data_IF_714037648706
#
_entry.id   IF_714037648706
#
_cell.length_a   1.000
_cell.length_b   1.000
_cell.length_c   1.000
_cell.angle_alpha   90.00
_cell.angle_beta   90.00
_cell.angle_gamma   90.00
#
_symmetry.space_group_name_H-M   'P 1'
#
loop_
_entity.id
_entity.type
_entity.pdbx_description
1 polymer ?
2 non-polymer ?
3 non-polymer ?
4 water ?
#
# COMPACT_ATOMS: atom_id res chain seq x y z
N UNK A 1 -14.18 15.64 0.62
CA UNK A 1 -13.01 14.93 -0.02
C UNK A 1 -12.21 15.78 -1.02
N UNK A 2 -10.97 15.38 -1.23
CA UNK A 2 -10.08 16.04 -2.17
C UNK A 2 -9.39 14.93 -2.98
N UNK A 3 -9.13 15.24 -4.25
CA UNK A 3 -8.38 14.31 -5.10
C UNK A 3 -6.96 14.79 -4.94
N UNK A 4 -6.19 14.02 -4.18
CA UNK A 4 -4.80 14.28 -3.86
C UNK A 4 -3.95 14.04 -5.08
N UNK A 5 -2.84 14.75 -5.16
CA UNK A 5 -1.98 14.54 -6.32
C UNK A 5 -1.13 13.28 -6.05
N UNK A 6 -1.10 12.31 -6.98
CA UNK A 6 -0.24 11.14 -6.73
C UNK A 6 1.23 11.42 -7.11
N UNK A 7 2.16 11.26 -6.16
CA UNK A 7 3.58 11.53 -6.42
C UNK A 7 4.22 10.48 -7.35
N UNK A 8 4.85 10.95 -8.43
CA UNK A 8 5.51 10.06 -9.38
C UNK A 8 6.97 9.99 -9.11
N UNK A 9 7.51 8.84 -9.54
CA UNK A 9 8.92 8.60 -9.39
C UNK A 9 9.77 9.49 -10.23
N UNK A 10 9.99 10.53 -9.52
CA UNK A 10 10.94 11.61 -9.69
C UNK A 10 10.86 12.21 -8.30
N UNK A 11 10.97 11.37 -7.22
CA UNK A 11 10.85 11.96 -6.16
C UNK A 11 11.41 11.20 -4.93
N UNK A 12 12.11 11.95 -4.05
CA UNK A 12 12.74 11.40 -2.88
C UNK A 12 11.80 10.97 -1.75
N UNK A 13 10.63 11.59 -1.65
CA UNK A 13 9.70 11.19 -0.60
C UNK A 13 9.33 9.67 -0.77
N UNK A 14 9.35 9.15 -1.99
CA UNK A 14 9.03 7.75 -2.29
C UNK A 14 9.97 6.70 -1.66
N UNK A 15 11.26 7.06 -1.44
CA UNK A 15 12.22 6.17 -0.78
C UNK A 15 12.49 6.47 0.68
N UNK A 16 11.71 7.37 1.26
CA UNK A 16 11.89 7.72 2.65
C UNK A 16 11.05 6.82 3.53
N UNK A 17 11.68 5.97 4.35
CA UNK A 17 10.82 5.09 5.21
C UNK A 17 9.95 6.04 6.06
N UNK A 18 8.70 5.63 6.28
CA UNK A 18 7.73 6.38 7.03
C UNK A 18 7.73 6.24 8.52
N UNK A 19 7.31 7.30 9.21
CA UNK A 19 7.21 7.27 10.67
C UNK A 19 5.86 6.59 11.08
N UNK A 20 5.80 5.99 12.28
CA UNK A 20 4.58 5.39 12.74
C UNK A 20 3.60 6.50 13.03
N UNK A 21 2.32 6.20 12.89
CA UNK A 21 1.27 7.12 13.32
C UNK A 21 1.19 7.04 14.87
N UNK A 22 1.13 8.21 15.53
CA UNK A 22 1.00 8.31 16.98
C UNK A 22 -0.33 8.90 17.41
N UNK A 23 -0.77 9.96 16.75
CA UNK A 23 -2.03 10.58 17.09
C UNK A 23 -3.04 10.10 16.09
N UNK A 24 -4.01 9.29 16.55
CA UNK A 24 -5.06 8.81 15.67
C UNK A 24 -6.12 9.93 15.72
N UNK A 25 -5.95 10.92 14.85
CA UNK A 25 -6.79 12.12 14.88
C UNK A 25 -7.65 12.30 13.65
N UNK A 26 -8.36 13.41 13.65
CA UNK A 26 -9.31 13.71 12.55
C UNK A 26 -8.57 13.88 11.24
N UNK A 27 -7.39 14.50 11.30
CA UNK A 27 -6.62 14.75 10.10
C UNK A 27 -6.20 13.41 9.45
N UNK A 28 -5.89 12.40 10.27
CA UNK A 28 -5.53 11.05 9.80
C UNK A 28 -6.78 10.45 9.10
N UNK A 29 -7.94 10.70 9.67
CA UNK A 29 -9.14 10.19 9.05
C UNK A 29 -9.38 10.80 7.67
N UNK A 30 -9.18 12.10 7.58
CA UNK A 30 -9.37 12.76 6.31
C UNK A 30 -8.31 12.29 5.30
N UNK A 31 -7.09 12.06 5.77
CA UNK A 31 -6.07 11.55 4.88
C UNK A 31 -6.59 10.22 4.23
N UNK A 32 -6.97 9.25 5.05
CA UNK A 32 -7.45 7.96 4.57
C UNK A 32 -8.65 8.06 3.61
N UNK A 33 -9.63 8.88 3.99
CA UNK A 33 -10.79 9.06 3.12
C UNK A 33 -10.33 9.61 1.77
N UNK A 34 -9.50 10.66 1.77
CA UNK A 34 -9.04 11.26 0.47
C UNK A 34 -8.20 10.25 -0.34
N UNK A 35 -7.39 9.46 0.36
CA UNK A 35 -6.56 8.45 -0.30
C UNK A 35 -7.42 7.39 -1.01
N UNK A 36 -8.44 6.89 -0.33
CA UNK A 36 -9.22 5.83 -0.93
C UNK A 36 -9.90 6.30 -2.24
N UNK A 37 -10.57 7.45 -2.23
CA UNK A 37 -11.23 7.93 -3.49
C UNK A 37 -10.20 8.32 -4.57
N UNK A 38 -9.14 9.03 -4.16
CA UNK A 38 -8.05 9.39 -5.06
C UNK A 38 -7.54 8.10 -5.77
N UNK A 39 -7.36 7.05 -4.99
CA UNK A 39 -6.82 5.79 -5.50
C UNK A 39 -7.74 5.19 -6.55
N UNK A 40 -9.03 5.11 -6.15
CA UNK A 40 -10.08 4.53 -7.00
C UNK A 40 -10.22 5.35 -8.28
N UNK A 41 -10.19 6.68 -8.15
CA UNK A 41 -10.33 7.55 -9.35
C UNK A 41 -9.17 7.26 -10.33
N UNK A 42 -8.00 6.95 -9.78
CA UNK A 42 -6.80 6.66 -10.58
C UNK A 42 -6.71 5.18 -10.94
N UNK A 43 -7.77 4.41 -10.70
CA UNK A 43 -7.77 2.96 -11.03
C UNK A 43 -6.78 2.09 -10.26
N UNK A 44 -6.38 2.50 -9.06
CA UNK A 44 -5.43 1.69 -8.27
C UNK A 44 -6.21 0.70 -7.41
N UNK A 45 -5.56 -0.35 -6.89
CA UNK A 45 -6.21 -1.27 -5.98
C UNK A 45 -5.59 -1.00 -4.59
N UNK A 46 -4.62 -0.12 -4.54
CA UNK A 46 -4.01 0.26 -3.28
C UNK A 46 -3.35 1.65 -3.37
N UNK A 47 -3.00 2.23 -2.23
CA UNK A 47 -2.28 3.51 -2.17
C UNK A 47 -1.65 3.66 -0.78
N UNK A 48 -0.43 4.18 -0.76
CA UNK A 48 0.32 4.36 0.48
C UNK A 48 0.48 5.88 0.72
N UNK A 49 0.55 6.31 1.97
CA UNK A 49 0.66 7.77 2.28
C UNK A 49 1.85 8.50 1.59
N UNK A 50 3.05 7.84 1.47
CA UNK A 50 4.17 8.54 0.80
C UNK A 50 3.83 8.87 -0.66
N UNK A 51 2.95 8.07 -1.27
CA UNK A 51 2.57 8.39 -2.65
C UNK A 51 1.75 9.72 -2.71
N UNK A 52 1.26 10.25 -1.59
CA UNK A 52 0.54 11.57 -1.67
C UNK A 52 1.32 12.61 -0.85
N UNK A 53 2.62 12.33 -0.69
CA UNK A 53 3.54 13.20 -0.01
C UNK A 53 3.51 13.13 1.49
N UNK A 54 2.92 12.11 2.10
CA UNK A 54 2.85 12.05 3.57
C UNK A 54 3.67 10.85 4.09
N UNK A 55 4.77 11.11 4.82
CA UNK A 55 5.63 10.02 5.32
C UNK A 55 5.18 9.40 6.62
N UNK A 56 3.95 8.87 6.60
CA UNK A 56 3.33 8.17 7.77
C UNK A 56 3.00 6.74 7.31
N UNK A 57 3.02 5.80 8.24
CA UNK A 57 2.76 4.40 7.92
C UNK A 57 1.26 4.20 7.82
N UNK A 58 0.71 4.67 6.70
CA UNK A 58 -0.76 4.66 6.39
C UNK A 58 -0.98 4.18 4.98
N UNK A 59 -1.86 3.21 4.82
CA UNK A 59 -2.14 2.73 3.49
C UNK A 59 -3.55 2.17 3.41
N UNK A 60 -4.07 2.05 2.20
CA UNK A 60 -5.38 1.44 2.04
C UNK A 60 -5.40 0.49 0.78
N UNK A 61 -6.12 -0.60 0.84
CA UNK A 61 -6.22 -1.51 -0.35
C UNK A 61 -7.71 -1.74 -0.50
N UNK A 62 -8.14 -2.02 -1.74
CA UNK A 62 -9.57 -2.25 -2.02
C UNK A 62 -9.52 -2.98 -3.35
N UNK A 63 -9.47 -4.29 -3.30
CA UNK A 63 -9.34 -5.03 -4.54
C UNK A 63 -10.66 -5.71 -4.95
N UNK A 64 -11.54 -5.92 -3.99
CA UNK A 64 -12.85 -6.59 -4.18
C UNK A 64 -13.91 -5.95 -3.33
N UNK A 65 -15.13 -5.99 -3.84
CA UNK A 65 -16.30 -5.40 -3.17
C UNK A 65 -16.68 -6.05 -1.83
N UNK A 66 -16.84 -7.37 -1.86
CA UNK A 66 -17.14 -8.20 -0.69
C UNK A 66 -16.17 -7.80 0.46
N UNK A 67 -14.89 -8.09 0.26
CA UNK A 67 -13.84 -7.75 1.22
C UNK A 67 -14.04 -6.27 1.50
N UNK A 68 -13.77 -5.47 0.47
CA UNK A 68 -13.93 -4.04 0.59
C UNK A 68 -12.64 -3.34 0.95
N UNK A 69 -12.73 -2.06 1.29
CA UNK A 69 -11.54 -1.36 1.61
C UNK A 69 -10.95 -1.89 2.92
N UNK A 70 -9.64 -1.92 2.98
CA UNK A 70 -8.96 -2.37 4.17
C UNK A 70 -7.92 -1.29 4.46
N UNK A 71 -8.18 -0.49 5.48
CA UNK A 71 -7.24 0.56 5.81
C UNK A 71 -6.18 -0.05 6.74
N UNK A 72 -4.91 0.27 6.53
CA UNK A 72 -3.86 -0.24 7.37
C UNK A 72 -2.98 0.88 7.97
N UNK A 73 -2.85 0.90 9.29
CA UNK A 73 -2.01 1.87 9.94
C UNK A 73 -0.98 1.15 10.76
N UNK A 74 0.25 1.60 10.67
CA UNK A 74 1.37 0.94 11.34
C UNK A 74 1.36 -0.59 11.10
N UNK A 75 1.11 -1.00 9.87
CA UNK A 75 1.08 -2.46 9.61
C UNK A 75 2.42 -3.18 9.69
N UNK A 76 2.43 -4.41 10.21
CA UNK A 76 3.62 -5.25 10.11
C UNK A 76 3.19 -6.68 9.68
N UNK A 77 4.01 -7.35 8.93
CA UNK A 77 3.73 -8.69 8.49
C UNK A 77 4.29 -9.63 9.53
N UNK A 78 3.42 -10.38 10.18
CA UNK A 78 3.82 -11.32 11.22
C UNK A 78 4.24 -12.63 10.60
N UNK A 79 3.66 -13.03 9.49
CA UNK A 79 4.08 -14.35 8.95
C UNK A 79 3.90 -14.29 7.44
N UNK A 80 4.65 -15.13 6.71
CA UNK A 80 4.50 -15.28 5.26
C UNK A 80 4.65 -16.77 4.93
N UNK A 81 3.89 -17.20 3.94
CA UNK A 81 3.98 -18.59 3.49
C UNK A 81 3.75 -18.74 2.01
N UNK A 82 4.57 -19.58 1.35
CA UNK A 82 4.37 -19.86 -0.06
C UNK A 82 4.82 -18.66 -0.88
N UNK A 83 4.84 -18.83 -2.21
CA UNK A 83 5.25 -17.73 -3.06
C UNK A 83 4.41 -17.61 -4.30
N UNK A 84 4.35 -16.43 -4.91
CA UNK A 84 3.56 -16.25 -6.12
C UNK A 84 4.34 -15.31 -7.03
N UNK A 85 4.23 -15.53 -8.33
CA UNK A 85 4.93 -14.70 -9.29
C UNK A 85 3.90 -14.08 -10.21
N UNK A 86 4.02 -12.79 -10.47
CA UNK A 86 3.01 -12.18 -11.28
C UNK A 86 3.40 -10.75 -11.60
N UNK A 87 2.61 -10.11 -12.46
CA UNK A 87 2.75 -8.75 -12.95
C UNK A 87 2.33 -7.71 -11.91
N UNK A 88 3.13 -6.66 -11.78
CA UNK A 88 2.81 -5.55 -10.89
C UNK A 88 3.13 -4.26 -11.58
N UNK A 89 2.32 -3.25 -11.27
CA UNK A 89 2.55 -1.89 -11.74
C UNK A 89 2.50 -1.02 -10.47
N UNK A 90 2.65 0.27 -10.62
CA UNK A 90 2.62 1.17 -9.49
C UNK A 90 2.17 2.56 -9.96
N UNK A 91 1.27 3.19 -9.21
CA UNK A 91 0.79 4.52 -9.58
C UNK A 91 1.87 5.56 -9.58
N UNK A 92 2.99 5.28 -8.96
CA UNK A 92 4.05 6.28 -8.95
C UNK A 92 5.01 6.06 -10.17
N UNK A 93 4.77 4.99 -10.94
CA UNK A 93 5.57 4.64 -12.16
C UNK A 93 4.58 4.35 -13.29
N UNK A 94 3.81 5.38 -13.66
CA UNK A 94 2.84 5.12 -14.74
C UNK A 94 3.40 4.44 -15.94
N UNK A 95 2.75 3.38 -16.40
CA UNK A 95 3.19 2.73 -17.61
C UNK A 95 4.23 1.64 -17.44
N UNK A 96 4.80 1.52 -16.24
CA UNK A 96 5.84 0.53 -15.99
C UNK A 96 5.28 -0.71 -15.32
N UNK A 97 5.55 -1.90 -15.89
CA UNK A 97 5.09 -3.16 -15.33
C UNK A 97 6.21 -4.18 -15.34
N UNK A 98 6.28 -4.97 -14.29
CA UNK A 98 7.30 -5.99 -14.18
C UNK A 98 6.81 -7.19 -13.41
N UNK A 99 7.56 -8.29 -13.52
CA UNK A 99 7.27 -9.50 -12.84
C UNK A 99 7.88 -9.44 -11.45
N UNK A 100 7.08 -9.84 -10.47
CA UNK A 100 7.51 -9.77 -9.10
C UNK A 100 7.07 -10.97 -8.28
N UNK A 101 8.00 -11.49 -7.51
CA UNK A 101 7.71 -12.63 -6.68
C UNK A 101 7.45 -12.13 -5.27
N UNK A 102 6.29 -12.47 -4.70
CA UNK A 102 5.93 -12.12 -3.33
C UNK A 102 5.41 -13.35 -2.58
N UNK A 103 5.19 -13.17 -1.28
CA UNK A 103 4.65 -14.26 -0.47
C UNK A 103 3.22 -14.45 -0.93
N UNK A 104 2.73 -15.68 -0.80
CA UNK A 104 1.41 -16.00 -1.25
C UNK A 104 0.45 -15.71 -0.07
N UNK A 105 0.70 -16.30 1.08
CA UNK A 105 -0.12 -16.08 2.24
C UNK A 105 0.59 -15.12 3.19
N UNK A 106 -0.15 -14.21 3.80
CA UNK A 106 0.47 -13.35 4.77
C UNK A 106 -0.49 -13.16 5.95
N UNK A 107 0.09 -12.92 7.13
CA UNK A 107 -0.69 -12.62 8.29
C UNK A 107 -0.18 -11.25 8.65
N UNK A 108 -1.07 -10.29 8.79
CA UNK A 108 -0.74 -8.89 9.09
C UNK A 108 -1.37 -8.38 10.36
N UNK A 109 -0.62 -7.57 11.08
CA UNK A 109 -1.08 -6.95 12.32
C UNK A 109 -1.04 -5.42 12.03
N UNK A 110 -2.14 -4.72 12.26
CA UNK A 110 -2.17 -3.30 11.93
C UNK A 110 -3.17 -2.59 12.82
N UNK A 111 -3.27 -1.26 12.70
CA UNK A 111 -4.25 -0.48 13.51
C UNK A 111 -5.31 0.17 12.61
N UNK A 112 -6.52 0.37 13.12
CA UNK A 112 -7.56 1.05 12.39
C UNK A 112 -7.50 2.57 12.81
N UNK A 113 -8.45 3.38 12.31
CA UNK A 113 -8.49 4.82 12.61
C UNK A 113 -8.53 5.17 14.07
N UNK A 114 -9.03 4.28 14.90
CA UNK A 114 -9.11 4.56 16.31
C UNK A 114 -7.93 4.00 17.04
N UNK A 115 -6.97 3.44 16.33
CA UNK A 115 -5.82 2.91 17.02
C UNK A 115 -5.98 1.52 17.56
N UNK A 116 -7.09 0.87 17.25
CA UNK A 116 -7.24 -0.51 17.77
C UNK A 116 -6.46 -1.46 16.88
N UNK A 117 -5.82 -2.45 17.48
CA UNK A 117 -5.01 -3.41 16.73
C UNK A 117 -5.85 -4.61 16.25
N UNK A 118 -5.77 -4.94 14.95
CA UNK A 118 -6.49 -6.10 14.47
C UNK A 118 -5.51 -7.04 13.79
N UNK A 119 -6.00 -8.21 13.43
CA UNK A 119 -5.19 -9.23 12.76
C UNK A 119 -5.89 -9.58 11.47
N UNK A 120 -5.13 -9.60 10.38
CA UNK A 120 -5.73 -9.90 9.06
C UNK A 120 -4.90 -10.96 8.36
N UNK A 121 -5.56 -11.90 7.69
CA UNK A 121 -4.82 -12.89 6.93
C UNK A 121 -5.22 -12.74 5.49
N UNK A 122 -4.27 -12.78 4.57
CA UNK A 122 -4.65 -12.65 3.18
C UNK A 122 -3.82 -13.55 2.28
N UNK A 123 -4.28 -13.69 1.06
CA UNK A 123 -3.53 -14.52 0.12
C UNK A 123 -3.77 -14.09 -1.35
N UNK A 124 -3.01 -14.67 -2.28
CA UNK A 124 -3.17 -14.36 -3.69
C UNK A 124 -3.02 -12.87 -3.98
N UNK A 125 -3.90 -12.34 -4.80
CA UNK A 125 -3.77 -10.96 -5.21
C UNK A 125 -3.90 -9.88 -4.08
N UNK A 126 -4.80 -10.08 -3.13
CA UNK A 126 -4.94 -9.14 -2.04
C UNK A 126 -3.63 -9.10 -1.21
N UNK A 127 -2.97 -10.24 -1.05
CA UNK A 127 -1.74 -10.33 -0.28
C UNK A 127 -0.63 -9.61 -1.06
N UNK A 128 -0.68 -9.71 -2.38
CA UNK A 128 0.30 -9.02 -3.19
C UNK A 128 0.14 -7.48 -3.03
N UNK A 129 -1.08 -7.01 -3.15
CA UNK A 129 -1.36 -5.58 -3.03
C UNK A 129 -0.86 -5.08 -1.68
N UNK A 130 -1.16 -5.82 -0.62
CA UNK A 130 -0.77 -5.41 0.73
C UNK A 130 0.72 -5.33 0.90
N UNK A 131 1.41 -6.30 0.35
CA UNK A 131 2.87 -6.27 0.47
C UNK A 131 3.45 -5.07 -0.30
N UNK A 132 2.87 -4.81 -1.48
CA UNK A 132 3.31 -3.70 -2.29
C UNK A 132 3.16 -2.41 -1.49
N UNK A 133 2.00 -2.19 -0.84
CA UNK A 133 1.78 -0.96 -0.03
C UNK A 133 2.71 -0.92 1.18
N UNK A 134 2.83 -2.04 1.89
CA UNK A 134 3.72 -2.06 3.09
C UNK A 134 5.16 -1.69 2.62
N UNK A 135 5.59 -2.24 1.50
CA UNK A 135 6.94 -1.85 0.98
C UNK A 135 7.03 -0.29 0.92
N UNK A 136 6.03 0.33 0.34
CA UNK A 136 6.01 1.80 0.22
C UNK A 136 6.21 2.51 1.55
N UNK A 137 5.61 1.99 2.60
CA UNK A 137 5.70 2.59 3.94
C UNK A 137 7.12 2.50 4.47
N UNK A 138 7.92 1.60 3.88
CA UNK A 138 9.31 1.50 4.32
C UNK A 138 10.29 2.04 3.29
N UNK A 139 9.77 2.82 2.35
CA UNK A 139 10.61 3.42 1.34
C UNK A 139 11.12 2.43 0.28
N UNK A 140 10.40 1.34 0.07
CA UNK A 140 10.82 0.30 -0.90
C UNK A 140 9.85 0.37 -2.10
N UNK A 141 10.38 0.51 -3.33
CA UNK A 141 9.57 0.62 -4.54
C UNK A 141 9.63 -0.75 -5.22
N UNK A 142 8.63 -1.12 -6.01
CA UNK A 142 8.61 -2.47 -6.62
C UNK A 142 9.70 -2.75 -7.60
N UNK A 143 10.27 -1.66 -8.05
CA UNK A 143 11.36 -1.59 -9.01
C UNK A 143 12.56 -2.40 -8.49
N UNK A 144 12.75 -2.39 -7.16
CA UNK A 144 13.83 -3.10 -6.47
C UNK A 144 13.57 -4.61 -6.45
N UNK A 145 12.36 -5.03 -6.79
CA UNK A 145 12.01 -6.46 -6.73
C UNK A 145 11.57 -7.05 -8.06
N UNK A 146 11.67 -6.25 -9.12
CA UNK A 146 11.28 -6.74 -10.41
C UNK A 146 12.23 -7.79 -10.94
N UNK A 147 11.66 -8.90 -11.36
CA UNK A 147 12.44 -9.97 -11.94
C UNK A 147 12.84 -9.59 -13.41
N UNK A 148 11.87 -9.08 -14.16
CA UNK A 148 12.05 -8.61 -15.52
C UNK A 148 10.90 -7.68 -15.80
N UNK A 149 11.11 -6.69 -16.67
CA UNK A 149 10.00 -5.83 -17.04
C UNK A 149 9.41 -6.46 -18.25
N UNK A 150 8.12 -6.26 -18.45
CA UNK A 150 7.50 -6.85 -19.62
C UNK A 150 7.78 -5.98 -20.85
N UNK A 151 7.71 -6.62 -22.02
CA UNK A 151 7.93 -5.97 -23.31
C UNK A 151 6.67 -5.22 -23.76
X LIG B 1 2.92 1.50 -5.65
X LIG C 1 -1.25 1.16 -6.71
X LIG C 1 0.03 1.55 -5.95
X LIG C 1 0.93 2.00 -6.62
X LIG C 1 0.14 1.37 -4.64
X LIG C 1 1.19 1.67 -4.03
X LIG C 1 -0.94 -0.27 -7.36
X LIG C 1 -1.97 -0.69 -8.41
X LIG C 1 -3.15 -0.60 -8.19
X LIG C 1 -0.99 -1.34 -6.23
X LIG C 1 -0.58 -2.65 -6.94
X LIG C 1 -0.48 -3.79 -6.06
X LIG C 1 0.20 -4.97 -6.73
X LIG C 1 -0.60 -5.57 -7.83
X LIG C 1 -1.44 -1.15 -9.59
X LIG C 1 -2.20 -1.57 -10.74
X LIG C 1 -2.12 -0.62 -11.95
X LIG C 1 -0.73 -0.23 -12.26
X LIG C 1 -2.94 0.61 -11.61
X LIG C 1 -1.70 -3.01 -11.08
X LIG C 1 -0.50 -3.29 -10.90
X LIG C 1 -2.58 -3.93 -11.54
X LIG C 1 -2.17 -5.31 -11.85
X LIG C 1 -4.04 -3.74 -11.80
X LIG C 1 -4.49 -5.09 -12.29
X LIG C 1 -3.48 -6.07 -11.81
X LIG C 1 -1.52 -5.42 -13.21
X LIG C 1 -0.33 -5.08 -13.24
#
# INVERSE_FOLDING_TARGET
MAVLEIIKHPNEVLETPCERVINFDKKLVKLLKDMHETMLIADGVGLAAPQVGVSLQVAVVDVDDDTGKIELINPSILEKRGEQVGPEGCLSFPGLYGEVERADYIKVRAQNRRGKVFLLEAEGFLARAIQHEIDHLHGVLFTSKVTRYYEENELE
NI NI
BB2 C5 C3 O4 N1 O2 C6 C12 O13 C7 C8 C9 C10 C11 N14 C15 C16 C18 C17 C19 O20 N21 C22 C23 C24 C25 C26 O27
#
